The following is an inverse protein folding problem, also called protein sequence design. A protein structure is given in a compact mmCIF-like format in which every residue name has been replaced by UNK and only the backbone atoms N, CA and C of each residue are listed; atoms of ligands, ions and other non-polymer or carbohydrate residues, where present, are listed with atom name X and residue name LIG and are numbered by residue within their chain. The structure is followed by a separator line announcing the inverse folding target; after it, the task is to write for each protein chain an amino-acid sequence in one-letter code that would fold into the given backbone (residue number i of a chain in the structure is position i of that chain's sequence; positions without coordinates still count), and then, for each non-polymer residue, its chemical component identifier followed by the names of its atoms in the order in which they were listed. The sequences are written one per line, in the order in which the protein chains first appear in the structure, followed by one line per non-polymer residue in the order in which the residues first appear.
data_IF_093796446172
#
_entry.id   IF_093796446172
#
_cell.length_a   1.000
_cell.length_b   1.000
_cell.length_c   1.000
_cell.angle_alpha   90.00
_cell.angle_beta   90.00
_cell.angle_gamma   90.00
#
_symmetry.space_group_name_H-M   'P 1'
#
loop_
_entity.id
_entity.type
_entity.pdbx_description
1 polymer ?
#
# COMPACT_ATOMS: atom_id res chain seq x y z
N UNK A 1 -18.11 12.32 -11.15
CA UNK A 1 -16.22 12.47 -12.17
C UNK A 1 -15.50 11.01 -12.57
N UNK A 2 -15.43 11.37 -13.18
CA UNK A 2 -14.61 9.70 -14.02
C UNK A 2 -13.17 9.93 -13.50
N UNK A 3 -12.70 9.27 -12.77
CA UNK A 3 -11.30 8.93 -12.54
C UNK A 3 -10.24 8.62 -13.71
N UNK A 4 -10.42 8.25 -14.67
CA UNK A 4 -9.91 7.54 -15.99
C UNK A 4 -9.69 8.96 -16.82
N UNK A 5 -10.55 9.97 -16.89
CA UNK A 5 -10.37 11.32 -17.61
C UNK A 5 -9.66 12.20 -16.70
N UNK A 6 -9.45 11.94 -15.50
CA UNK A 6 -9.02 13.01 -14.43
C UNK A 6 -7.52 12.56 -14.67
N UNK A 7 -6.74 11.11 -14.86
CA UNK A 7 -5.91 10.73 -15.42
C UNK A 7 -4.31 12.30 -15.87
N UNK A 8 -5.15 12.86 -16.55
CA UNK A 8 -4.33 13.75 -18.38
C UNK A 8 -4.93 15.07 -17.75
N UNK A 9 -5.27 15.14 -16.50
CA UNK A 9 -5.94 16.64 -16.13
C UNK A 9 -5.66 17.21 -14.60
N UNK A 10 -4.64 17.92 -13.79
CA UNK A 10 -4.10 17.95 -13.28
C UNK A 10 -5.44 18.60 -12.19
N UNK A 11 -6.18 19.82 -13.01
CA UNK A 11 -7.22 20.34 -12.55
C UNK A 11 -8.52 19.42 -11.74
N UNK A 12 -8.85 18.22 -12.43
CA UNK A 12 -9.82 17.81 -12.84
C UNK A 12 -9.30 16.81 -11.12
N UNK A 13 -8.49 16.10 -11.25
CA UNK A 13 -7.49 15.72 -10.01
C UNK A 13 -7.97 16.23 -8.72
N UNK A 14 -7.41 17.92 -9.12
CA UNK A 14 -7.18 18.38 -7.33
C UNK A 14 -8.63 18.76 -6.84
N UNK A 15 -9.86 18.77 -7.91
CA UNK A 15 -11.24 18.17 -7.84
C UNK A 15 -11.96 17.38 -7.22
N UNK A 16 -11.50 15.95 -7.93
CA UNK A 16 -11.41 14.73 -8.03
C UNK A 16 -11.26 14.12 -6.30
N UNK A 17 -9.68 14.53 -6.01
CA UNK A 17 -9.47 13.85 -4.86
C UNK A 17 -10.09 14.71 -3.28
N UNK A 18 -10.71 15.53 -3.52
CA UNK A 18 -11.47 16.52 -2.30
C UNK A 18 -12.80 15.06 -1.84
N UNK A 19 -13.84 14.64 -2.87
CA UNK A 19 -14.62 14.12 -2.96
C UNK A 19 -14.51 12.65 -2.67
N UNK A 20 -12.96 12.53 -2.74
CA UNK A 20 -12.09 10.59 -2.34
C UNK A 20 -12.08 11.11 -1.56
N UNK A 21 -11.59 11.47 -0.61
CA UNK A 21 -11.20 11.61 0.63
C UNK A 21 -12.22 11.88 1.43
N UNK A 22 -13.41 12.52 1.04
CA UNK A 22 -14.77 12.56 1.81
C UNK A 22 -15.47 10.88 1.89
N UNK A 23 -15.34 10.15 0.63
CA UNK A 23 -15.83 9.08 0.47
C UNK A 23 -15.13 7.93 1.13
N UNK A 24 -13.64 7.79 1.17
CA UNK A 24 -12.94 6.71 1.95
C UNK A 24 -13.06 7.11 3.29
N UNK A 25 -13.26 8.21 4.00
CA UNK A 25 -13.58 8.79 5.40
C UNK A 25 -15.11 8.26 5.55
N UNK A 26 -15.90 8.25 4.73
CA UNK A 26 -17.20 8.21 4.91
C UNK A 26 -17.60 6.59 5.12
N UNK A 27 -16.35 5.85 3.61
CA UNK A 27 -16.61 3.74 3.98
C UNK A 27 -16.06 3.79 5.12
N UNK A 28 -15.08 4.14 6.07
CA UNK A 28 -13.88 3.99 7.02
C UNK A 28 -14.85 4.15 8.03
N UNK A 29 -15.83 4.97 8.65
CA UNK A 29 -16.31 5.46 9.64
C UNK A 29 -17.42 4.67 9.87
N UNK A 30 -18.33 4.32 8.38
CA UNK A 30 -19.09 3.59 8.77
C UNK A 30 -18.87 1.91 9.42
N UNK A 31 -17.98 1.38 8.11
CA UNK A 31 -17.56 0.32 8.80
C UNK A 31 -16.93 -0.05 10.18
N UNK A 32 -16.01 1.64 10.68
CA UNK A 32 -15.88 1.09 12.15
C UNK A 32 -17.06 1.04 13.11
N UNK A 33 -18.39 1.76 12.72
CA UNK A 33 -19.62 1.69 13.25
C UNK A 33 -20.32 0.39 13.57
N UNK A 34 -20.66 -0.29 12.34
CA UNK A 34 -21.25 -1.31 12.14
C UNK A 34 -20.51 -2.24 13.42
N UNK A 35 -21.69 -2.80 13.98
CA UNK A 35 -21.71 -3.79 14.84
C UNK A 35 -21.55 -5.27 14.91
N UNK A 36 -22.04 -5.18 13.62
CA UNK A 36 -22.18 -6.97 13.22
C UNK A 36 -20.90 -7.28 12.35
N UNK A 37 -20.83 -8.56 11.93
CA UNK A 37 -19.34 -8.79 11.28
C UNK A 37 -19.53 -8.58 9.50
N UNK A 38 -19.20 -7.47 9.38
CA UNK A 38 -18.69 -7.23 7.62
C UNK A 38 -17.22 -8.14 7.71
N UNK A 39 -17.46 -9.26 5.97
CA UNK A 39 -16.48 -9.40 5.72
C UNK A 39 -15.36 -8.08 5.53
N UNK A 40 -14.16 -8.61 6.49
CA UNK A 40 -13.12 -7.46 6.96
C UNK A 40 -12.69 -7.98 5.16
N UNK A 41 -12.17 -9.02 4.64
CA UNK A 41 -11.44 -9.23 3.70
C UNK A 41 -11.72 -8.14 2.17
N UNK A 42 -13.51 -8.38 2.02
CA UNK A 42 -13.79 -7.94 1.00
C UNK A 42 -13.60 -6.19 1.40
N UNK A 43 -14.29 -5.52 2.20
CA UNK A 43 -14.04 -4.17 2.72
C UNK A 43 -12.76 -3.63 2.68
N UNK A 44 -11.79 -4.45 3.29
CA UNK A 44 -10.32 -4.08 2.96
C UNK A 44 -10.08 -4.40 0.95
N UNK A 45 -10.06 -4.89 0.47
CA UNK A 45 -9.83 -4.72 -0.36
C UNK A 45 -10.93 -3.73 -1.56
N UNK A 46 -11.85 -3.01 -1.15
CA UNK A 46 -12.70 -2.34 -1.94
C UNK A 46 -11.73 -0.98 -1.27
N UNK A 47 -11.38 -1.03 -0.11
CA UNK A 47 -10.97 0.57 0.25
C UNK A 47 -9.37 0.63 -0.12
N UNK A 48 -8.42 -0.52 -0.46
CA UNK A 48 -7.24 -0.70 -0.98
C UNK A 48 -7.80 0.01 -2.39
N UNK A 49 -8.85 -0.48 -3.34
CA UNK A 49 -8.66 0.16 -4.57
C UNK A 49 -9.09 1.21 -4.59
N UNK A 50 -9.93 2.17 -3.92
CA UNK A 50 -10.82 3.17 -3.53
C UNK A 50 -9.17 4.48 -3.30
N UNK A 51 -8.40 3.90 -2.60
CA UNK A 51 -6.85 4.62 -1.78
C UNK A 51 -6.54 4.29 -2.64
N UNK A 52 -6.17 3.55 -3.81
CA UNK A 52 -5.18 3.41 -4.69
C UNK A 52 -5.79 4.97 -5.68
N UNK A 53 -7.00 5.30 -5.91
CA UNK A 53 -7.01 5.88 -7.10
C UNK A 53 -7.25 7.46 -6.57
N UNK A 54 -7.36 7.36 -5.13
CA UNK A 54 -6.46 9.13 -3.74
C UNK A 54 -5.87 8.78 -3.82
N UNK A 55 -4.90 8.22 -4.09
CA UNK A 55 -3.20 8.31 -3.94
C UNK A 55 -2.82 8.62 -5.01
N UNK A 56 -3.45 7.50 -6.48
CA UNK A 56 -2.90 8.65 -8.08
C UNK A 56 -3.70 10.00 -8.02
N UNK A 57 -5.11 10.92 -7.32
CA UNK A 57 -5.50 11.90 -7.69
C UNK A 57 -4.49 12.94 -7.00
N UNK A 58 -4.02 12.70 -5.66
CA UNK A 58 -3.11 13.40 -4.65
C UNK A 58 -1.58 13.55 -5.35
N UNK A 59 -0.85 12.82 -6.05
CA UNK A 59 -0.22 12.62 -6.56
C UNK A 59 -0.31 13.42 -8.13
N UNK A 60 -1.26 13.35 -8.86
CA UNK A 60 -1.60 13.95 -10.63
C UNK A 60 -2.15 15.59 -9.77
N UNK A 61 -2.63 16.15 -8.71
CA UNK A 61 -3.14 17.11 -8.54
C UNK A 61 -1.68 17.70 -8.23
N UNK A 62 -0.78 17.64 -7.63
CA UNK A 62 0.25 17.65 -6.79
C UNK A 62 1.06 18.98 -7.83
N UNK A 63 1.07 18.97 -9.53
CA UNK A 63 2.01 19.07 -10.19
C UNK A 63 1.61 20.50 -10.23
N UNK A 64 0.11 21.08 -9.76
CA UNK A 64 -0.37 22.30 -10.00
C UNK A 64 -0.77 22.79 -8.83
N UNK A 65 -0.62 22.27 -7.93
CA UNK A 65 -1.05 22.65 -6.09
C UNK A 65 0.37 23.85 -5.74
N UNK A 66 -0.05 24.69 -5.06
CA UNK A 66 0.70 24.91 -3.69
C UNK A 66 1.07 24.65 -2.82
N UNK A 67 0.48 23.03 -2.66
CA UNK A 67 0.57 22.41 -1.37
C UNK A 67 2.14 22.38 -1.28
N UNK A 68 2.39 21.96 -0.09
CA UNK A 68 3.95 21.21 0.29
C UNK A 68 4.17 19.82 0.01
N UNK A 69 5.15 19.40 -0.71
CA UNK A 69 5.35 17.67 -1.16
C UNK A 69 5.05 17.19 0.00
N UNK A 70 5.82 17.50 1.00
CA UNK A 70 5.80 16.97 2.57
C UNK A 70 4.33 16.81 3.35
N UNK A 71 3.58 17.85 2.67
CA UNK A 71 2.34 18.11 3.47
C UNK A 71 1.43 16.94 2.60
N UNK A 72 1.71 16.56 1.19
CA UNK A 72 0.94 15.73 0.15
C UNK A 72 1.43 14.30 0.65
N UNK A 73 2.44 13.77 1.02
CA UNK A 73 3.18 13.05 1.35
C UNK A 73 2.85 12.27 2.23
N UNK A 74 2.84 13.30 3.48
CA UNK A 74 2.05 12.65 4.93
C UNK A 74 0.83 12.45 5.02
N UNK A 75 -0.07 13.04 4.35
CA UNK A 75 -1.60 12.76 3.98
C UNK A 75 -1.28 11.32 3.48
N UNK A 76 -0.90 11.44 1.74
CA UNK A 76 -0.78 9.78 1.18
C UNK A 76 -0.70 8.43 2.72
N UNK A 77 0.19 8.73 3.09
CA UNK A 77 0.95 7.72 4.16
C UNK A 77 0.11 7.79 5.62
N UNK A 78 -0.58 8.88 5.89
CA UNK A 78 -1.53 8.89 7.12
C UNK A 78 -2.81 7.92 6.31
N UNK A 79 -3.47 8.56 5.50
CA UNK A 79 -4.74 7.77 4.84
C UNK A 79 -4.42 6.04 4.26
N UNK A 80 -3.21 5.48 4.03
CA UNK A 80 -2.84 4.42 4.25
C UNK A 80 -2.68 3.79 5.02
N UNK A 81 -1.84 4.16 6.23
CA UNK A 81 -2.04 3.21 7.22
C UNK A 81 -3.43 3.40 8.56
N UNK A 82 -3.86 4.36 8.32
CA UNK A 82 -5.37 4.32 8.85
C UNK A 82 -6.31 4.21 8.39
N UNK A 83 -6.75 4.31 6.57
CA UNK A 83 -7.77 3.33 6.30
C UNK A 83 -7.85 2.13 6.18
N UNK A 84 -6.49 1.56 5.90
CA UNK A 84 -6.17 0.51 5.89
C UNK A 84 -5.75 -0.39 7.10
N UNK A 85 -6.05 -0.08 7.87
CA UNK A 85 -6.11 -0.47 9.73
C UNK A 85 -4.41 -0.93 10.03
N UNK A 86 -3.58 -0.53 9.40
CA UNK A 86 -2.24 -1.01 9.59
C UNK A 86 -1.58 -2.32 8.58
N UNK A 87 -2.60 -3.06 8.06
CA UNK A 87 -2.64 -3.99 7.16
C UNK A 87 -1.25 -3.54 6.37
N UNK A 88 -0.04 -4.67 6.36
CA UNK A 88 0.52 -4.21 5.14
C UNK A 88 0.60 -4.65 3.90
N UNK A 89 -0.39 -6.02 3.86
CA UNK A 89 -0.70 -6.75 2.47
C UNK A 89 -1.22 -5.67 1.92
N UNK A 90 -2.86 -4.99 2.34
CA UNK A 90 -3.38 -3.90 1.66
C UNK A 90 -2.69 -2.84 1.19
N UNK A 91 -1.93 -2.49 2.19
CA UNK A 91 -0.61 -1.32 2.01
C UNK A 91 -0.22 -1.38 0.85
N UNK A 92 0.73 -2.31 0.88
CA UNK A 92 1.79 -2.75 -0.33
C UNK A 92 0.69 -3.09 -1.69
N UNK A 93 -0.30 -3.60 -1.22
CA UNK A 93 -0.98 -4.08 -2.75
C UNK A 93 -1.56 -2.82 -3.20
N UNK A 94 -1.85 -1.84 -2.52
CA UNK A 94 -2.58 -0.50 -3.01
C UNK A 94 -1.08 0.35 -3.48
N UNK A 95 -0.37 0.55 -3.38
CA UNK A 95 1.55 1.00 -3.97
C UNK A 95 1.51 0.55 -4.97
N UNK A 96 1.51 -1.25 -5.08
CA UNK A 96 1.24 -1.93 -6.28
C UNK A 96 0.65 -1.77 -7.16
N UNK A 97 -0.47 -0.97 -6.94
CA UNK A 97 -1.53 -0.91 -8.38
C UNK A 97 -1.62 0.64 -8.66
N UNK A 98 -1.06 1.42 -7.69
CA UNK A 98 -0.56 2.94 -8.31
C UNK A 98 -0.09 3.45 -9.48
N UNK A 99 -0.90 4.12 -10.61
CA UNK A 99 -0.55 4.79 -11.58
C UNK A 99 0.95 5.31 -11.45
N UNK A 100 0.80 6.38 -10.85
CA UNK A 100 1.61 7.74 -10.42
C UNK A 100 3.20 7.35 -10.27
N UNK A 101 3.42 5.96 -9.76
CA UNK A 101 4.93 5.95 -9.18
C UNK A 101 5.79 6.24 -10.34
N UNK A 102 6.10 7.11 -10.95
CA UNK A 102 6.77 7.12 -11.65
C UNK A 102 8.03 8.68 -11.56
N UNK A 103 9.22 8.76 -12.53
CA UNK A 103 10.17 9.73 -12.31
C UNK A 103 9.93 11.51 -11.44
N UNK A 104 8.76 11.74 -12.37
CA UNK A 104 8.61 12.75 -11.88
C UNK A 104 7.78 13.54 -10.89
N UNK A 105 7.64 11.81 -10.40
CA UNK A 105 6.78 12.62 -8.74
C UNK A 105 7.89 11.39 -7.94
N UNK A 106 9.42 11.03 -8.07
CA UNK A 106 9.75 10.92 -7.09
C UNK A 106 10.11 11.38 -5.63
N UNK A 107 9.81 12.68 -5.99
CA UNK A 107 10.42 13.12 -4.45
C UNK A 107 8.90 13.23 -3.35
N UNK A 108 7.57 12.77 -3.94
CA UNK A 108 6.66 11.73 -3.60
C UNK A 108 6.69 10.55 -2.71
N UNK A 109 6.85 10.02 -3.91
CA UNK A 109 6.61 8.45 -4.13
C UNK A 109 8.03 7.60 -3.34
N UNK A 110 9.27 8.34 -3.28
CA UNK A 110 10.14 7.75 -2.53
C UNK A 110 10.08 7.67 -1.05
N UNK A 111 9.73 8.93 -0.06
CA UNK A 111 9.27 8.93 0.91
C UNK A 111 8.04 7.90 1.33
N UNK A 112 7.21 7.67 0.66
CA UNK A 112 6.13 6.79 0.84
C UNK A 112 6.64 5.38 0.70
N UNK A 113 7.50 5.25 0.04
CA UNK A 113 8.29 3.78 0.00
C UNK A 113 9.03 3.56 0.76
N UNK A 114 9.94 4.42 1.49
CA UNK A 114 10.47 4.00 2.36
C UNK A 114 10.48 3.52 3.95
N UNK A 115 8.47 4.57 4.30
CA UNK A 115 7.68 4.24 4.91
C UNK A 115 6.99 3.18 4.78
N UNK A 116 6.60 2.22 3.59
CA UNK A 116 5.70 0.93 3.45
C UNK A 116 7.14 -0.24 3.50
N UNK A 117 8.14 -0.32 3.27
CA UNK A 117 8.47 -1.10 2.99
C UNK A 117 9.54 -1.82 4.45
N UNK A 118 9.23 -0.58 5.39
CA UNK A 118 9.24 -0.87 7.08
C UNK A 118 8.70 -1.65 7.36
N UNK A 119 7.58 -1.98 6.86
CA UNK A 119 6.52 -2.78 7.46
C UNK A 119 6.52 -4.39 6.59
N UNK A 120 7.94 -4.53 5.71
CA UNK A 120 8.51 -6.12 5.90
C UNK A 120 8.62 -6.89 6.91
N UNK A 121 7.37 -7.72 6.98
CA UNK A 121 7.67 -8.91 7.82
C UNK A 121 7.67 -10.42 7.35
N UNK A 122 8.49 -11.09 7.81
CA UNK A 122 9.32 -12.32 7.31
C UNK A 122 8.18 -13.28 7.30
N UNK A 123 7.20 -12.83 6.32
CA UNK A 123 5.80 -13.70 6.43
C UNK A 123 5.72 -13.76 4.45
N UNK A 124 5.01 -15.33 4.12
CA UNK A 124 5.04 -15.17 2.63
C UNK A 124 5.14 -14.43 1.17
N UNK A 125 3.92 -13.67 1.44
CA UNK A 125 3.77 -13.44 -0.12
C UNK A 125 4.06 -11.79 0.28
N UNK A 126 4.36 -11.07 1.78
CA UNK A 126 4.98 -9.83 1.66
C UNK A 126 6.34 -9.56 1.62
N UNK A 127 7.49 -10.38 1.53
CA UNK A 127 8.37 -10.52 0.46
C UNK A 127 8.27 -9.95 -0.46
N UNK A 128 7.53 -10.50 -1.34
CA UNK A 128 7.38 -10.50 -2.74
C UNK A 128 7.08 -8.83 -3.25
N UNK A 129 5.70 -8.71 -2.08
CA UNK A 129 5.56 -7.21 -2.58
C UNK A 129 6.40 -6.10 -2.07
N UNK A 130 7.01 -6.34 -1.09
CA UNK A 130 8.32 -5.58 -0.66
C UNK A 130 9.25 -5.17 -1.93
N UNK A 131 9.73 -6.37 -2.02
CA UNK A 131 10.58 -7.09 -3.36
C UNK A 131 10.41 -5.57 -4.47
N UNK A 132 8.48 -5.79 -5.04
CA UNK A 132 7.97 -5.17 -6.12
C UNK A 132 8.26 -3.78 -5.85
N UNK A 133 7.95 -3.56 -4.54
CA UNK A 133 8.06 -1.86 -4.54
C UNK A 133 9.31 -1.56 -4.38
N UNK A 134 10.50 -2.19 -4.12
CA UNK A 134 11.88 -2.08 -3.96
C UNK A 134 12.24 -1.84 -5.26
N UNK A 135 11.51 -2.75 -6.50
CA UNK A 135 12.21 -2.55 -7.93
C UNK A 135 11.33 -1.61 -8.55
N UNK A 136 10.51 -0.63 -7.96
CA UNK A 136 9.58 0.48 -8.47
C UNK A 136 10.29 1.98 -8.02
N UNK A 137 10.84 1.26 -6.87
CA UNK A 137 11.68 2.14 -5.88
C UNK A 137 13.04 2.51 -7.11
N UNK A 138 13.81 1.72 -7.37
CA UNK A 138 14.78 1.58 -8.09
C UNK A 138 14.82 2.70 -9.96
N UNK A 139 13.60 2.12 -10.54
CA UNK A 139 13.09 2.85 -11.19
C UNK A 139 13.56 4.40 -11.18
N UNK A 140 12.66 4.93 -10.03
CA UNK A 140 12.75 6.32 -10.08
C UNK A 140 14.10 6.90 -9.74
N UNK A 141 14.91 6.09 -8.74
CA UNK A 141 16.47 6.84 -8.42
C UNK A 141 17.34 7.00 -9.99
N UNK A 142 18.45 7.76 -9.92
CA UNK A 142 19.58 7.49 -11.02
C UNK A 142 20.21 6.84 -11.15
N UNK A 143 21.17 6.38 -12.27
CA UNK A 143 22.25 4.87 -11.66
C UNK A 143 23.37 5.07 -11.08
N UNK A 144 23.88 3.99 -10.81
CA UNK A 144 25.37 4.65 -9.63
C UNK A 144 25.25 4.09 -8.32
N UNK A 145 25.98 5.15 -7.66
CA UNK A 145 25.39 4.83 -6.08
C UNK A 145 24.45 4.87 -5.91
N UNK A 146 23.35 5.36 -5.74
CA UNK A 146 21.73 5.60 -4.91
C UNK A 146 21.29 4.25 -5.44
N UNK A 147 21.67 3.61 -6.24
CA UNK A 147 20.90 1.87 -7.06
C UNK A 147 21.52 1.21 -6.08
N UNK A 148 22.85 1.48 -5.89
CA UNK A 148 24.08 0.21 -5.04
C UNK A 148 23.46 0.60 -3.54
N UNK A 149 23.18 1.46 -3.03
CA UNK A 149 22.22 1.88 -1.60
C UNK A 149 21.18 1.40 -1.49
N UNK A 150 20.35 1.45 -2.43
CA UNK A 150 19.08 0.66 -2.38
C UNK A 150 19.24 -0.96 -2.56
N UNK A 151 19.56 -1.42 -3.19
CA UNK A 151 20.28 -2.84 -3.48
C UNK A 151 20.40 -3.28 -2.09
N UNK A 152 21.53 -2.59 -2.06
CA UNK A 152 21.66 -2.92 0.22
C UNK A 152 21.11 -2.92 0.95
N UNK A 153 20.16 -1.74 1.06
CA UNK A 153 19.13 -1.47 1.74
C UNK A 153 17.90 -2.51 1.43
N UNK A 154 17.30 -3.03 0.32
CA UNK A 154 16.07 -4.65 0.07
C UNK A 154 16.84 -5.90 1.02
N UNK A 155 18.24 -5.60 0.42
CA UNK A 155 19.51 -6.70 0.99
C UNK A 155 19.21 -6.71 2.59
N UNK A 156 19.40 -6.08 2.94
CA UNK A 156 19.31 -5.77 4.81
C UNK A 156 18.11 -6.08 5.32
N UNK A 157 17.00 -5.34 4.56
CA UNK A 157 15.71 -5.47 4.86
C UNK A 157 14.55 -6.87 4.60
N UNK A 158 15.11 -7.41 3.77
CA UNK A 158 14.19 -8.62 2.90
C UNK A 158 15.45 -10.10 2.98
N UNK A 159 16.59 -9.98 3.31
CA UNK A 159 17.26 -11.54 3.10
C UNK A 159 17.40 -11.61 4.71
N UNK A 160 17.81 -13.40 4.64
CA UNK A 160 16.86 -14.17 3.79
C UNK A 160 15.47 -14.24 3.51
N UNK A 161 14.93 -14.70 2.13
CA UNK A 161 13.66 -15.03 1.82
C UNK A 161 12.92 -15.83 2.95
N UNK A 162 11.46 -15.84 3.24
CA UNK A 162 11.12 -17.06 3.82
C UNK A 162 11.43 -18.80 3.10
N UNK A 163 11.80 -19.69 4.05
CA UNK A 163 11.46 -20.88 3.55
C UNK A 163 10.40 -21.43 2.71
N UNK A 164 9.08 -21.17 3.29
CA UNK A 164 7.50 -21.05 2.41
C UNK A 164 7.72 -20.48 1.12
N UNK A 165 8.01 -19.03 0.59
CA UNK A 165 8.63 -18.67 -0.33
C UNK A 165 9.70 -19.54 -0.94
N UNK A 166 10.23 -19.75 -0.65
CA UNK A 166 11.43 -20.72 -1.80
C UNK A 166 11.05 -21.79 -2.65
N UNK A 167 10.16 -22.68 -1.33
CA UNK A 167 9.26 -23.52 -2.19
C UNK A 167 8.52 -23.07 -3.14
N UNK A 168 7.37 -22.14 -2.77
CA UNK A 168 6.67 -21.71 -4.10
C UNK A 168 7.75 -21.52 -5.36
N UNK A 169 8.89 -20.96 -5.28
CA UNK A 169 9.83 -20.39 -6.19
C UNK A 169 10.16 -21.79 -7.23
N UNK A 170 10.35 -22.94 -6.31
CA UNK A 170 10.70 -23.79 -7.11
C UNK A 170 9.37 -24.88 -7.14
N UNK A 171 8.25 -24.99 -7.01
CA UNK A 171 7.12 -25.27 -7.26
C UNK A 171 6.82 -24.52 -8.44
N UNK A 172 7.10 -23.47 -8.95
CA UNK A 172 6.82 -22.63 -10.30
C UNK A 172 5.96 -21.78 -10.33
N UNK A 173 5.08 -22.14 -8.81
CA UNK A 173 3.95 -21.10 -8.63
C UNK A 173 4.24 -18.98 -8.65
N UNK A 174 5.40 -18.70 -9.06
CA UNK A 174 6.05 -17.42 -9.10
C UNK A 174 6.76 -16.83 -10.16
N UNK A 175 6.64 -18.26 -11.59
CA UNK A 175 7.20 -18.05 -12.33
C UNK A 175 6.76 -17.20 -13.64
N UNK A 176 6.15 -16.30 -13.33
CA UNK A 176 5.44 -15.14 -14.05
C UNK A 176 5.65 -13.96 -13.05
N UNK A 177 6.06 -13.94 -11.97
CA UNK A 177 5.97 -12.42 -11.05
C UNK A 177 7.43 -12.49 -10.90
N UNK A 178 8.47 -13.84 -10.57
CA UNK A 178 9.76 -14.11 -10.40
C UNK A 178 11.07 -14.51 -11.63
N UNK A 179 11.89 -14.28 -11.57
CA UNK A 179 13.29 -14.70 -12.55
C UNK A 179 13.39 -15.76 -11.86
N UNK A 180 13.61 -17.12 -12.31
CA UNK A 180 13.96 -18.02 -12.20
C UNK A 180 15.27 -18.32 -11.32
N UNK A 181 15.82 -18.60 -10.54
CA UNK A 181 16.35 -18.96 -9.53
C UNK A 181 17.70 -19.58 -10.04
N UNK A 182 19.26 -19.40 -9.99
CA UNK A 182 20.05 -20.57 -10.65
C UNK A 182 20.35 -22.02 -9.53
N UNK A 183 20.53 -22.73 -9.88
CA UNK A 183 20.16 -24.05 -8.91
C UNK A 183 21.46 -23.87 -8.05
N UNK A 184 21.07 -24.34 -7.01
CA UNK A 184 21.88 -24.57 -5.60
C UNK A 184 21.89 -22.71 -5.25
N UNK A 185 21.69 -21.41 -5.30
CA UNK A 185 21.36 -20.39 -5.33
C UNK A 185 21.17 -20.66 -3.51
N UNK A 186 22.79 -19.91 -3.05
CA UNK A 186 22.12 -19.67 -0.95
C UNK A 186 20.92 -18.75 -0.87
N UNK A 187 20.35 -19.42 0.22
CA UNK A 187 19.09 -18.19 0.32
C UNK A 187 19.80 -16.87 0.71
N UNK A 188 20.58 -16.38 1.85
CA UNK A 188 21.06 -14.95 1.56
C UNK A 188 21.21 -14.26 -0.07
N UNK A 189 21.60 -14.76 -0.81
CA UNK A 189 21.91 -13.84 -1.85
C UNK A 189 20.68 -13.95 -3.16
N UNK A 190 19.63 -14.45 -2.48
CA UNK A 190 18.08 -14.44 -3.43
C UNK A 190 17.91 -12.96 -3.75
N UNK A 191 17.71 -12.54 -2.58
CA UNK A 191 17.29 -10.81 -2.67
C UNK A 191 18.18 -10.26 -3.67
N UNK A 192 19.22 -10.52 -3.60
CA UNK A 192 19.89 -9.59 -3.90
C UNK A 192 20.33 -9.96 -5.72
N UNK A 193 20.16 -11.55 -6.03
CA UNK A 193 20.22 -11.74 -7.61
C UNK A 193 18.50 -10.85 -8.22
N UNK A 194 17.31 -11.02 -7.24
CA UNK A 194 16.07 -10.65 -7.20
C UNK A 194 16.33 -9.26 -7.81
N UNK A 195 17.15 -8.42 -7.00
CA UNK A 195 17.48 -7.04 -6.78
C UNK A 195 18.23 -6.65 -8.39
N UNK A 196 19.22 -7.23 -8.68
CA UNK A 196 20.43 -6.96 -9.54
C UNK A 196 19.49 -7.87 -10.50
N UNK A 197 18.61 -8.72 -11.29
CA UNK A 197 18.07 -9.23 -12.42
C UNK A 197 17.21 -8.27 -13.20
N UNK A 198 17.03 -8.54 -14.51
CA UNK A 198 16.44 -7.66 -15.79
C UNK A 198 14.94 -8.57 -15.90
N UNK A 199 14.15 -7.73 -15.50
CA UNK A 199 12.36 -8.49 -15.77
C UNK A 199 11.52 -7.23 -15.69
N UNK A 200 10.54 -7.46 -16.30
CA UNK A 200 9.11 -6.62 -16.49
C UNK A 200 8.33 -6.55 -15.01
N UNK A 201 8.96 -5.44 -14.59
CA UNK A 201 8.51 -4.83 -13.09
C UNK A 201 7.11 -4.76 -13.14
N UNK A 202 6.38 -3.95 -14.26
CA UNK A 202 4.93 -3.99 -14.62
C UNK A 202 4.19 -5.25 -14.78
N UNK A 203 4.71 -6.21 -15.68
CA UNK A 203 4.22 -7.52 -15.69
C UNK A 203 4.18 -8.33 -14.76
N UNK A 204 5.73 -8.33 -14.04
CA UNK A 204 5.37 -8.95 -12.70
C UNK A 204 4.29 -8.46 -11.48
N UNK A 205 3.82 -7.34 -11.55
CA UNK A 205 3.04 -6.78 -10.37
C UNK A 205 1.59 -7.35 -10.89
N UNK A 206 1.37 -7.10 -11.96
CA UNK A 206 0.23 -7.44 -12.39
C UNK A 206 -0.18 -9.06 -12.30
N UNK A 207 0.47 -10.00 -12.53
CA UNK A 207 1.10 -11.40 -12.39
C UNK A 207 0.76 -12.08 -11.01
N UNK A 208 1.30 -11.00 -9.96
CA UNK A 208 1.65 -10.85 -8.64
C UNK A 208 0.23 -10.95 -8.07
N UNK A 209 -0.44 -9.39 -8.42
CA UNK A 209 -1.80 -8.81 -7.60
C UNK A 209 -2.94 -10.25 -8.16
N UNK A 210 -3.14 -11.39 -9.49
CA UNK A 210 -3.55 -11.92 -9.75
C UNK A 210 -3.54 -13.35 -8.92
N UNK A 211 -2.58 -13.78 -8.52
CA UNK A 211 -2.11 -14.70 -7.88
C UNK A 211 -2.58 -14.10 -6.34
N UNK A 212 -2.14 -13.25 -5.54
CA UNK A 212 -2.50 -12.67 -4.26
C UNK A 212 -3.80 -12.44 -4.04
N UNK A 213 -4.36 -11.97 -5.00
CA UNK A 213 -6.33 -12.40 -5.33
C UNK A 213 -6.90 -13.78 -5.65
N UNK A 214 -6.22 -14.54 -5.97
CA UNK A 214 -6.31 -15.61 -5.89
C UNK A 214 -6.63 -16.35 -4.47
N UNK A 215 -5.74 -16.02 -3.65
CA UNK A 215 -5.31 -17.09 -2.59
C UNK A 215 -6.19 -16.47 -1.50
N UNK A 216 -6.98 -14.75 -1.81
CA UNK A 216 -7.74 -14.45 -0.71
C UNK A 216 -9.36 -14.91 -1.28
N UNK A 217 -9.08 -15.27 -2.16
CA UNK A 217 -10.33 -15.30 -2.76
C UNK A 217 -10.52 -17.14 -1.88
N UNK A 218 -9.66 -17.90 -1.85
CA UNK A 218 -9.49 -19.57 -1.80
C UNK A 218 -9.50 -19.39 0.13
N UNK A 219 -9.44 -18.29 0.50
CA UNK A 219 -9.38 -18.30 2.03
C UNK A 219 -10.70 -17.61 2.58
N UNK A 220 -11.39 -16.91 1.91
CA UNK A 220 -12.96 -16.63 1.62
C UNK A 220 -13.57 -17.76 1.44
N UNK A 221 -13.83 -18.74 0.37
CA UNK A 221 -14.41 -19.76 0.54
C UNK A 221 -13.96 -20.78 1.41
N UNK A 222 -12.83 -21.17 2.32
CA UNK A 222 -13.28 -21.92 3.09
C UNK A 222 -13.49 -21.91 4.47
N UNK A 223 -13.70 -20.10 4.42
CA UNK A 223 -14.90 -19.59 5.26
C UNK A 223 -16.39 -19.62 5.80
N UNK A 224 -16.87 -19.22 4.17
CA UNK A 224 -18.14 -19.57 4.16
C UNK A 224 -18.52 -20.70 4.06
N UNK A 225 -17.93 -22.26 4.16
CA UNK A 225 -18.57 -23.43 4.13
C UNK A 225 -18.33 -23.44 5.59
N UNK A 226 -18.26 -22.46 6.82
CA UNK A 226 -18.45 -22.97 8.06
C UNK A 226 -19.31 -21.98 8.39
N UNK A 227 -20.20 -21.04 7.71
CA UNK A 227 -21.54 -20.23 8.16
C UNK A 227 -22.51 -20.35 7.37
N UNK A 228 -23.15 -21.26 7.83
CA UNK A 228 -24.83 -21.13 7.16
C UNK A 228 -25.60 -20.07 8.02
N UNK A 229 -24.98 -18.59 7.42
CA UNK A 229 -25.23 -17.34 7.92
C UNK A 229 -26.51 -16.76 7.12
N UNK A 230 -27.05 -17.18 5.92
CA UNK A 230 -28.10 -16.41 5.81
C UNK A 230 -30.08 -16.46 5.52
N UNK A 231 -29.74 -17.09 7.00
CA UNK A 231 -31.75 -17.20 7.36
C UNK A 231 -32.38 -16.40 7.97
N UNK A 232 -31.77 -14.94 8.07
CA UNK A 232 -32.35 -13.86 8.51
C UNK A 232 -33.22 -12.74 7.59
N UNK A 233 -33.94 -12.53 7.14
CA UNK A 233 -34.10 -11.38 6.96
C UNK A 233 -34.02 -10.24 7.12
N UNK A 234 -33.47 -8.77 6.74
CA UNK A 234 -33.09 -7.35 7.17
C UNK A 234 -34.29 -6.40 6.82
N UNK A 235 -34.53 -5.62 7.85
CA UNK A 235 -35.66 -5.15 7.62
C UNK A 235 -34.77 -3.70 7.39
N UNK A 236 -35.24 -2.77 6.54
CA UNK A 236 -34.83 -1.61 6.46
C UNK A 236 -35.60 -0.74 6.66
N UNK A 237 -34.67 0.34 7.53
CA UNK A 237 -35.37 1.65 7.78
C UNK A 237 -34.11 2.84 8.14
N UNK A 238 -34.47 3.84 7.12
CA UNK A 238 -33.97 5.18 7.27
C UNK A 238 -32.73 5.74 8.03
N UNK A 239 -31.62 5.35 7.39
CA UNK A 239 -30.21 6.34 7.70
C UNK A 239 -30.01 7.42 5.97
N UNK A 240 -30.42 7.39 5.07
CA UNK A 240 -30.62 8.69 4.32
C UNK A 240 -31.64 9.67 4.40
N UNK A 241 -31.07 10.85 4.58
CA UNK A 241 -30.95 12.64 4.41
C UNK A 241 -31.36 13.48 5.48
N UNK A 242 -30.51 14.05 5.80
CA UNK A 242 -29.98 15.10 5.80
C UNK A 242 -29.09 16.04 5.50
N UNK A 243 -28.96 16.50 4.58
CA UNK A 243 -27.81 17.17 3.43
C UNK A 243 -27.95 18.63 4.24
N UNK A 244 -26.77 19.32 4.49
CA UNK A 244 -26.80 20.47 4.33
C UNK A 244 -25.22 21.13 4.78
N UNK A 245 -25.28 22.07 3.86
CA UNK A 245 -23.85 22.80 4.34
C UNK A 245 -21.89 22.12 4.40
N UNK A 246 -21.05 22.17 3.89
CA UNK A 246 -19.87 21.73 3.95
C UNK A 246 -19.17 22.63 4.91
N UNK A 247 -19.14 22.20 6.22
CA UNK A 247 -18.88 22.64 7.04
C UNK A 247 -16.96 22.56 7.16
N UNK A 248 -16.04 22.85 6.88
CA UNK A 248 -14.55 22.73 7.25
C UNK A 248 -14.00 22.15 7.88
N UNK A 249 -15.13 22.25 9.55
CA UNK A 249 -15.17 22.09 10.83
C UNK A 249 -15.22 20.88 11.11
N UNK A 250 -16.03 19.59 10.11
CA UNK A 250 -16.46 18.57 10.51
C UNK A 250 -14.75 17.83 9.58
N UNK A 251 -14.26 18.32 8.86
CA UNK A 251 -12.88 17.45 7.96
C UNK A 251 -11.86 17.73 8.83
N UNK A 252 -11.92 19.47 9.65
CA UNK A 252 -11.00 18.68 11.27
C UNK A 252 -11.10 18.07 11.98
N UNK A 253 -12.62 18.27 12.49
CA UNK A 253 -13.06 17.40 13.54
C UNK A 253 -12.49 15.73 13.23
N UNK A 254 -12.85 15.46 11.84
CA UNK A 254 -12.58 14.31 11.37
C UNK A 254 -10.70 13.71 11.48
N UNK A 255 -10.50 14.65 10.81
CA UNK A 255 -8.64 14.73 11.09
C UNK A 255 -8.04 14.78 12.44
N UNK A 256 -8.80 15.46 13.74
CA UNK A 256 -8.48 15.56 14.66
C UNK A 256 -8.60 14.40 14.98
N UNK A 257 -9.91 13.51 15.46
CA UNK A 257 -9.90 12.20 15.33
C UNK A 257 -9.05 11.06 15.17
N UNK A 258 -8.47 11.46 13.72
CA UNK A 258 -8.03 10.51 13.19
C UNK A 258 -6.40 10.84 13.57
N UNK A 259 -5.85 11.53 13.86
CA UNK A 259 -4.58 11.73 15.01
C UNK A 259 -4.76 11.79 16.25
N UNK A 260 -5.93 11.95 17.03
CA UNK A 260 -5.63 11.47 18.18
C UNK A 260 -5.91 9.68 18.52
N UNK A 261 -6.26 8.95 17.68
CA UNK A 261 -5.85 7.78 17.39
C UNK A 261 -4.86 7.14 16.89
N UNK A 262 -3.88 7.86 16.57
CA UNK A 262 -2.34 7.81 16.59
C UNK A 262 -1.63 7.46 17.88
N UNK A 263 -0.32 6.06 17.72
CA UNK A 263 0.34 6.28 18.74
C UNK A 263 1.64 7.18 18.49
N UNK A 264 1.38 7.69 19.75
CA UNK A 264 1.83 9.26 19.96
C UNK A 264 3.41 8.91 19.16
N UNK A 265 3.83 10.17 18.48
CA UNK A 265 4.99 10.30 18.15
C UNK A 265 5.91 10.96 19.50
N UNK A 266 6.53 9.86 20.49
CA UNK A 266 6.75 9.74 21.40
C UNK A 266 7.95 8.51 21.83
N UNK A 267 8.80 8.43 20.80
CA UNK A 267 10.19 7.44 21.74
C UNK A 267 10.66 7.49 20.28
N UNK A 268 11.41 9.09 20.05
CA UNK A 268 12.70 9.46 19.71
C UNK A 268 14.01 8.84 21.08
N UNK A 269 13.76 7.81 21.20
CA UNK A 269 14.68 7.61 22.12
C UNK A 269 16.00 7.06 20.87
N UNK A 270 16.72 7.95 20.55
CA UNK A 270 18.06 7.63 20.06
C UNK A 270 18.17 6.46 18.68
N UNK A 271 18.17 7.45 18.22
CA UNK A 271 18.89 6.70 16.79
C UNK A 271 20.98 7.25 16.25
N UNK A 272 21.11 8.27 17.36
CA UNK A 272 22.41 9.31 17.11
C UNK A 272 23.07 8.29 18.62
N UNK A 273 22.88 6.90 18.98
CA UNK A 273 23.56 6.39 19.39
C UNK A 273 24.43 5.10 19.31
N UNK A 274 24.04 4.55 17.61
CA UNK A 274 24.34 3.56 16.80
C UNK A 274 25.28 3.85 15.89
N UNK A 275 25.97 5.38 15.92
CA UNK A 275 26.84 5.58 14.89
C UNK A 275 28.49 6.14 15.66
N UNK A 276 28.43 5.78 16.95
CA UNK A 276 29.83 6.13 17.74
C UNK A 276 30.60 5.17 19.05
N UNK A 277 31.93 5.16 18.49
CA UNK A 277 32.32 4.09 19.21
C UNK A 277 32.30 3.09 18.09
N UNK A 278 33.78 2.73 17.73
CA UNK A 278 35.36 2.58 17.84
C UNK A 278 36.65 3.08 16.84
N UNK A 279 37.93 3.75 16.97
CA UNK A 279 38.68 3.67 16.53
C UNK A 279 39.59 2.60 15.90
#
# INVERSE_FOLDING_TARGET
RDVIASYSKPNRAAKLKKNMIDVLCFFHNCYQNIKTPLDETVYMEKMSHLLTMYMDMEIKASRRGKENVKRITSKVISSLFIILNNSSEYILDTILKARFTVKSYSEICIPIFKRVVSLAVSQDLTYVRCLLVFKLWKRLVPRGEERNSLNRLAVSTLSPPPPQLLEMVKRGMLKNVLPTLPPNKKPALVTRFYMTSKFNVRESIKAFLKISSDFKLNEMSSILDTSRFFDEPFEQESFLLSGKDTDDSFMESIWKNISDTSPSLSDSASLDVMLSVDS
#
